data_IF_241778141703
#
_entry.id   IF_241778141703
#
_cell.length_a   1.000
_cell.length_b   1.000
_cell.length_c   1.000
_cell.angle_alpha   90.00
_cell.angle_beta   90.00
_cell.angle_gamma   90.00
#
_symmetry.space_group_name_H-M   'P 1'
#
loop_
_entity.id
_entity.type
_entity.pdbx_description
1 polymer ?
2 non-polymer ?
3 non-polymer ?
4 non-polymer ?
5 non-polymer ?
6 water ?
#
# COMPACT_ATOMS: atom_id res chain seq x y z
N UNK A 7 -12.88 -13.96 29.56
CA UNK A 7 -12.22 -13.30 28.43
C UNK A 7 -10.67 -13.32 28.59
N UNK A 8 -10.02 -12.12 28.59
CA UNK A 8 -8.57 -11.87 28.74
C UNK A 8 -8.38 -10.37 29.12
N UNK A 9 -7.13 -9.93 29.36
CA UNK A 9 -6.82 -8.52 29.68
C UNK A 9 -5.60 -8.03 28.91
N UNK A 10 -5.52 -6.70 28.74
CA UNK A 10 -4.39 -6.04 28.10
C UNK A 10 -3.18 -6.00 29.05
N UNK A 11 -1.92 -6.14 28.55
CA UNK A 11 -0.77 -6.06 29.45
C UNK A 11 -0.68 -4.72 30.15
N UNK A 12 -0.14 -4.73 31.37
CA UNK A 12 0.01 -3.56 32.22
C UNK A 12 0.75 -2.38 31.56
N UNK A 13 1.83 -2.66 30.80
CA UNK A 13 2.65 -1.67 30.09
C UNK A 13 1.85 -0.86 29.06
N UNK A 14 0.89 -1.51 28.39
CA UNK A 14 0.00 -0.89 27.42
C UNK A 14 -1.02 -0.01 28.16
N UNK A 15 -1.76 -0.59 29.15
CA UNK A 15 -2.75 0.11 29.98
C UNK A 15 -2.16 1.34 30.67
N UNK A 16 -0.83 1.29 30.91
CA UNK A 16 -0.13 2.41 31.54
C UNK A 16 -0.14 3.67 30.69
N UNK A 17 -0.02 3.53 29.36
CA UNK A 17 0.06 4.66 28.44
C UNK A 17 -1.19 4.91 27.63
N UNK A 18 -2.03 3.90 27.48
CA UNK A 18 -3.23 3.96 26.66
C UNK A 18 -4.48 3.48 27.36
N UNK A 19 -5.59 4.20 27.09
CA UNK A 19 -6.93 3.85 27.52
C UNK A 19 -7.52 3.12 26.32
N UNK A 20 -7.70 1.80 26.45
CA UNK A 20 -8.26 0.98 25.39
C UNK A 20 -9.77 1.19 25.23
N UNK A 21 -10.22 1.20 23.97
CA UNK A 21 -11.62 1.43 23.61
C UNK A 21 -12.08 0.35 22.58
N UNK A 22 -13.17 0.65 21.83
CA UNK A 22 -13.83 -0.19 20.83
C UNK A 22 -12.92 -0.86 19.81
N UNK A 23 -13.36 -2.01 19.27
CA UNK A 23 -12.64 -2.77 18.23
C UNK A 23 -12.97 -2.13 16.87
N UNK A 24 -11.94 -1.91 16.03
CA UNK A 24 -12.09 -1.28 14.72
C UNK A 24 -12.13 -2.28 13.54
N UNK A 25 -11.83 -3.55 13.83
CA UNK A 25 -11.80 -4.64 12.86
C UNK A 25 -11.19 -5.90 13.42
N UNK A 30 -5.32 -9.30 11.53
CA UNK A 30 -5.48 -9.23 12.98
C UNK A 30 -6.47 -8.18 13.47
N UNK A 31 -6.76 -8.20 14.80
CA UNK A 31 -7.69 -7.28 15.46
C UNK A 31 -7.05 -5.91 15.72
N UNK A 32 -7.79 -4.82 15.37
CA UNK A 32 -7.36 -3.44 15.56
C UNK A 32 -8.35 -2.78 16.54
N UNK A 33 -7.83 -2.16 17.61
CA UNK A 33 -8.64 -1.48 18.62
C UNK A 33 -8.34 0.01 18.64
N UNK A 34 -9.36 0.80 19.00
CA UNK A 34 -9.25 2.24 19.19
C UNK A 34 -8.73 2.42 20.61
N UNK A 35 -7.82 3.37 20.80
CA UNK A 35 -7.26 3.69 22.11
C UNK A 35 -6.94 5.15 22.16
N UNK A 36 -6.73 5.65 23.38
CA UNK A 36 -6.39 7.02 23.65
C UNK A 36 -5.08 7.08 24.38
N UNK A 37 -4.14 7.84 23.86
CA UNK A 37 -2.85 8.07 24.51
C UNK A 37 -3.12 9.01 25.66
N UNK A 38 -2.81 8.54 26.87
CA UNK A 38 -3.05 9.28 28.12
C UNK A 38 -2.31 10.63 28.13
N UNK A 39 -1.04 10.63 27.67
CA UNK A 39 -0.18 11.81 27.63
C UNK A 39 -0.80 12.96 26.80
N UNK A 40 -1.43 12.66 25.67
CA UNK A 40 -1.97 13.68 24.74
C UNK A 40 -3.48 13.78 24.61
N UNK A 41 -4.20 12.71 25.05
CA UNK A 41 -5.65 12.54 24.90
C UNK A 41 -6.04 12.39 23.43
N UNK A 42 -5.10 11.91 22.60
CA UNK A 42 -5.32 11.71 21.18
C UNK A 42 -5.58 10.26 20.87
N UNK A 43 -6.39 10.02 19.83
CA UNK A 43 -6.76 8.69 19.37
C UNK A 43 -5.61 8.03 18.65
N UNK A 44 -5.47 6.73 18.85
CA UNK A 44 -4.48 5.88 18.20
C UNK A 44 -5.20 4.60 17.81
N UNK A 45 -4.60 3.80 16.95
CA UNK A 45 -5.15 2.50 16.59
C UNK A 45 -4.13 1.49 17.11
N UNK A 46 -4.61 0.43 17.76
CA UNK A 46 -3.71 -0.59 18.29
C UNK A 46 -3.98 -1.93 17.62
N UNK A 47 -3.00 -2.39 16.84
CA UNK A 47 -3.05 -3.65 16.12
C UNK A 47 -2.56 -4.77 17.03
N UNK A 48 -3.44 -5.72 17.30
CA UNK A 48 -3.16 -6.88 18.15
C UNK A 48 -2.83 -8.08 17.26
N UNK A 49 -1.61 -8.60 17.39
CA UNK A 49 -1.14 -9.78 16.64
C UNK A 49 -0.91 -10.95 17.61
N UNK A 50 -1.78 -11.98 17.55
CA UNK A 50 -1.69 -13.19 18.40
C UNK A 50 -0.37 -13.94 18.20
N UNK A 51 0.22 -14.44 19.30
CA UNK A 51 1.48 -15.19 19.29
C UNK A 51 1.23 -16.68 19.12
N UNK A 65 5.53 -13.82 14.50
CA UNK A 65 6.70 -13.45 15.29
C UNK A 65 7.88 -12.98 14.41
N UNK A 66 8.23 -13.77 13.36
CA UNK A 66 9.32 -13.45 12.43
C UNK A 66 8.90 -12.31 11.49
N UNK A 67 7.61 -12.28 11.12
CA UNK A 67 7.01 -11.25 10.29
C UNK A 67 6.82 -9.97 11.11
N UNK A 68 6.48 -10.13 12.41
CA UNK A 68 6.25 -9.03 13.38
C UNK A 68 7.55 -8.26 13.59
N UNK A 69 8.68 -8.98 13.74
CA UNK A 69 10.03 -8.42 13.91
C UNK A 69 10.38 -7.56 12.67
N UNK A 70 10.13 -8.10 11.46
CA UNK A 70 10.40 -7.44 10.19
C UNK A 70 9.46 -6.26 9.96
N UNK A 71 8.17 -6.42 10.33
CA UNK A 71 7.13 -5.40 10.18
C UNK A 71 7.49 -4.12 10.95
N UNK A 72 7.84 -4.25 12.24
CA UNK A 72 8.21 -3.14 13.14
C UNK A 72 9.44 -2.44 12.66
N UNK A 73 10.47 -3.24 12.30
CA UNK A 73 11.74 -2.78 11.75
C UNK A 73 11.51 -1.95 10.48
N UNK A 74 10.63 -2.44 9.57
CA UNK A 74 10.26 -1.72 8.35
C UNK A 74 9.57 -0.40 8.74
N UNK A 75 8.52 -0.47 9.60
CA UNK A 75 7.72 0.69 10.04
C UNK A 75 8.52 1.79 10.69
N UNK A 76 9.52 1.44 11.53
CA UNK A 76 10.39 2.41 12.21
C UNK A 76 11.31 3.15 11.21
N UNK A 77 11.78 2.47 10.17
CA UNK A 77 12.67 3.04 9.15
C UNK A 77 11.96 4.01 8.19
N UNK A 78 10.71 3.69 7.82
CA UNK A 78 9.95 4.49 6.86
C UNK A 78 9.44 5.79 7.39
N UNK A 79 9.53 6.83 6.56
CA UNK A 79 9.04 8.15 6.88
C UNK A 79 8.51 8.77 5.59
N UNK A 80 7.24 8.53 5.34
CA UNK A 80 6.59 9.06 4.15
C UNK A 80 5.16 9.42 4.53
N UNK A 81 4.62 10.54 4.02
CA UNK A 81 3.26 10.95 4.38
C UNK A 81 2.14 9.99 3.95
N UNK A 82 2.41 9.11 2.96
CA UNK A 82 1.42 8.15 2.46
C UNK A 82 1.67 6.73 2.95
N UNK A 83 2.45 6.62 4.00
CA UNK A 83 2.74 5.35 4.66
C UNK A 83 2.41 5.51 6.16
N UNK A 84 1.62 4.59 6.72
CA UNK A 84 1.29 4.59 8.15
C UNK A 84 2.58 4.61 9.04
N UNK A 85 2.51 5.29 10.19
CA UNK A 85 3.62 5.39 11.13
C UNK A 85 3.37 4.60 12.40
N UNK A 86 4.42 3.98 12.92
CA UNK A 86 4.39 3.26 14.18
C UNK A 86 4.60 4.30 15.29
N UNK A 87 3.80 4.24 16.35
CA UNK A 87 3.93 5.18 17.46
C UNK A 87 4.55 4.50 18.67
N UNK A 88 4.29 3.20 18.83
CA UNK A 88 4.76 2.38 19.94
C UNK A 88 4.59 0.90 19.63
N UNK A 89 5.19 0.04 20.46
CA UNK A 89 5.13 -1.41 20.30
C UNK A 89 5.28 -2.10 21.65
N UNK A 90 4.39 -3.07 21.91
CA UNK A 90 4.40 -3.88 23.13
C UNK A 90 4.50 -5.38 22.79
N UNK A 91 5.49 -6.06 23.40
CA UNK A 91 5.77 -7.48 23.23
C UNK A 91 5.32 -8.23 24.50
N UNK A 92 4.09 -8.77 24.48
CA UNK A 92 3.47 -9.48 25.62
C UNK A 92 2.99 -10.90 25.22
N UNK A 93 1.80 -11.36 25.72
CA UNK A 93 1.18 -12.65 25.38
C UNK A 93 0.82 -12.62 23.91
N UNK A 94 0.55 -11.40 23.42
CA UNK A 94 0.28 -11.03 22.04
C UNK A 94 1.13 -9.80 21.74
N UNK A 95 1.31 -9.47 20.46
CA UNK A 95 2.03 -8.28 20.04
C UNK A 95 1.03 -7.14 19.90
N UNK A 96 1.43 -5.94 20.33
CA UNK A 96 0.60 -4.73 20.23
C UNK A 96 1.41 -3.68 19.48
N UNK A 97 0.96 -3.35 18.27
CA UNK A 97 1.59 -2.31 17.44
C UNK A 97 0.70 -1.08 17.50
N UNK A 98 1.19 0.01 18.12
CA UNK A 98 0.44 1.26 18.23
C UNK A 98 0.67 2.07 16.95
N UNK A 99 -0.39 2.37 16.24
CA UNK A 99 -0.30 3.10 14.97
C UNK A 99 -1.12 4.36 14.98
N UNK A 100 -0.89 5.25 14.01
CA UNK A 100 -1.74 6.42 13.90
C UNK A 100 -3.15 6.03 13.47
N UNK A 101 -4.16 6.77 13.95
CA UNK A 101 -5.55 6.51 13.62
C UNK A 101 -5.96 7.22 12.35
N UNK A 102 -6.64 6.49 11.48
CA UNK A 102 -7.13 7.00 10.20
C UNK A 102 -8.62 7.01 10.29
N UNK A 103 -9.21 8.20 10.31
CA UNK A 103 -10.64 8.42 10.48
C UNK A 103 -11.57 7.97 9.38
N UNK A 104 -11.09 7.94 8.14
CA UNK A 104 -11.92 7.50 7.01
C UNK A 104 -11.99 6.00 6.77
N UNK A 105 -11.21 5.23 7.55
CA UNK A 105 -11.15 3.78 7.42
C UNK A 105 -10.50 3.31 6.13
N UNK A 106 -10.81 2.09 5.75
CA UNK A 106 -10.26 1.42 4.57
C UNK A 106 -10.88 1.88 3.27
N UNK A 107 -10.05 1.94 2.21
CA UNK A 107 -10.49 2.21 0.84
C UNK A 107 -11.49 1.10 0.43
N UNK A 108 -11.36 -0.12 1.00
CA UNK A 108 -12.25 -1.27 0.73
C UNK A 108 -13.73 -0.89 0.91
N UNK A 109 -14.04 -0.17 1.99
CA UNK A 109 -15.40 0.25 2.31
C UNK A 109 -15.98 1.28 1.32
N UNK A 110 -15.11 1.98 0.56
CA UNK A 110 -15.54 2.94 -0.46
C UNK A 110 -15.79 2.27 -1.83
N UNK A 111 -15.40 1.01 -1.99
CA UNK A 111 -15.50 0.27 -3.26
C UNK A 111 -16.29 -1.04 -3.15
N UNK A 112 -16.58 -1.49 -1.90
CA UNK A 112 -17.32 -2.72 -1.62
C UNK A 112 -18.66 -2.75 -2.37
N UNK A 113 -18.97 -3.93 -2.90
CA UNK A 113 -20.15 -4.15 -3.73
C UNK A 113 -19.80 -3.71 -5.12
N UNK A 114 -20.60 -2.78 -5.67
CA UNK A 114 -20.35 -2.21 -6.98
C UNK A 114 -20.17 -0.68 -6.96
N UNK A 115 -19.76 -0.17 -5.77
CA UNK A 115 -19.50 1.25 -5.55
C UNK A 115 -18.22 1.66 -6.28
N UNK A 116 -18.33 2.73 -7.05
CA UNK A 116 -17.21 3.27 -7.81
C UNK A 116 -16.99 4.72 -7.48
N UNK A 117 -15.71 5.08 -7.31
CA UNK A 117 -15.28 6.44 -7.01
C UNK A 117 -15.31 7.27 -8.29
N UNK A 118 -15.39 8.60 -8.14
CA UNK A 118 -15.28 9.55 -9.26
C UNK A 118 -13.85 9.39 -9.78
N UNK A 119 -13.65 9.50 -11.09
CA UNK A 119 -12.33 9.34 -11.71
C UNK A 119 -11.27 10.25 -11.08
N UNK A 120 -11.65 11.48 -10.71
CA UNK A 120 -10.78 12.46 -10.11
C UNK A 120 -10.35 12.02 -8.71
N UNK A 121 -11.25 11.35 -7.98
CA UNK A 121 -10.98 10.80 -6.64
C UNK A 121 -10.01 9.62 -6.79
N UNK A 122 -10.22 8.75 -7.82
CA UNK A 122 -9.32 7.63 -8.15
C UNK A 122 -7.92 8.16 -8.38
N UNK A 123 -7.79 9.23 -9.17
CA UNK A 123 -6.52 9.82 -9.53
C UNK A 123 -5.79 10.30 -8.32
N UNK A 124 -6.47 11.09 -7.47
CA UNK A 124 -5.87 11.61 -6.25
C UNK A 124 -5.37 10.48 -5.33
N UNK A 125 -6.20 9.45 -5.13
CA UNK A 125 -5.79 8.33 -4.28
C UNK A 125 -4.70 7.50 -4.93
N UNK A 126 -4.81 7.25 -6.27
CA UNK A 126 -3.81 6.44 -6.99
C UNK A 126 -2.44 7.08 -6.97
N UNK A 127 -2.39 8.41 -7.22
CA UNK A 127 -1.16 9.19 -7.23
C UNK A 127 -0.44 8.98 -5.92
N UNK A 128 -1.17 9.06 -4.80
CA UNK A 128 -0.60 8.87 -3.46
C UNK A 128 -0.07 7.45 -3.26
N UNK A 129 -0.83 6.44 -3.75
CA UNK A 129 -0.45 5.04 -3.67
C UNK A 129 0.88 4.83 -4.44
N UNK A 130 1.03 5.50 -5.60
CA UNK A 130 2.25 5.41 -6.42
C UNK A 130 3.45 6.03 -5.70
N UNK A 131 3.26 7.18 -5.05
CA UNK A 131 4.31 7.86 -4.31
C UNK A 131 4.75 6.99 -3.15
N UNK A 132 3.80 6.39 -2.44
CA UNK A 132 4.03 5.48 -1.32
C UNK A 132 4.83 4.25 -1.78
N UNK A 133 4.39 3.60 -2.86
CA UNK A 133 5.05 2.39 -3.37
C UNK A 133 6.40 2.72 -3.97
N UNK A 134 6.52 3.86 -4.62
CA UNK A 134 7.79 4.32 -5.18
C UNK A 134 8.80 4.50 -4.05
N UNK A 135 8.39 5.17 -2.95
CA UNK A 135 9.19 5.37 -1.75
C UNK A 135 9.63 4.00 -1.18
N UNK A 136 8.72 3.00 -1.14
CA UNK A 136 9.03 1.66 -0.63
C UNK A 136 10.13 1.00 -1.46
N UNK A 137 9.95 1.01 -2.79
CA UNK A 137 10.88 0.42 -3.77
C UNK A 137 12.24 1.11 -3.75
N UNK A 138 12.28 2.44 -3.58
CA UNK A 138 13.52 3.22 -3.43
C UNK A 138 14.27 2.82 -2.16
N UNK A 139 13.54 2.39 -1.12
CA UNK A 139 14.08 1.98 0.18
C UNK A 139 14.27 0.47 0.37
N UNK A 140 14.21 -0.28 -0.74
CA UNK A 140 14.38 -1.72 -0.76
C UNK A 140 13.29 -2.54 -0.11
N UNK A 141 12.06 -2.02 -0.09
CA UNK A 141 10.94 -2.73 0.53
C UNK A 141 9.88 -3.07 -0.53
N UNK A 142 9.39 -4.30 -0.48
CA UNK A 142 8.30 -4.79 -1.33
C UNK A 142 7.16 -5.07 -0.37
N UNK A 143 5.99 -4.50 -0.60
CA UNK A 143 4.83 -4.66 0.28
C UNK A 143 4.24 -6.06 0.18
N UNK A 144 3.97 -6.51 -1.06
CA UNK A 144 3.45 -7.86 -1.39
C UNK A 144 2.00 -8.14 -1.01
N UNK A 145 1.32 -7.20 -0.38
CA UNK A 145 -0.06 -7.43 0.03
C UNK A 145 -0.92 -6.17 -0.19
N UNK A 146 -0.67 -5.45 -1.31
CA UNK A 146 -1.45 -4.26 -1.63
C UNK A 146 -2.86 -4.66 -2.06
N UNK A 147 -3.86 -4.07 -1.40
CA UNK A 147 -5.28 -4.32 -1.63
C UNK A 147 -6.09 -3.20 -0.98
N UNK A 148 -7.35 -2.95 -1.44
CA UNK A 148 -8.16 -1.86 -0.85
C UNK A 148 -8.26 -1.87 0.68
N UNK A 149 -8.20 -3.06 1.33
CA UNK A 149 -8.23 -3.12 2.81
C UNK A 149 -6.94 -2.70 3.49
N UNK A 150 -5.84 -2.56 2.70
CA UNK A 150 -4.53 -2.11 3.23
C UNK A 150 -4.23 -0.65 2.87
N UNK A 151 -5.24 0.05 2.36
CA UNK A 151 -5.15 1.48 2.03
C UNK A 151 -6.15 2.17 2.98
N UNK A 152 -5.65 3.09 3.82
CA UNK A 152 -6.47 3.82 4.78
C UNK A 152 -6.64 5.25 4.37
N UNK A 153 -7.83 5.80 4.61
CA UNK A 153 -8.13 7.20 4.30
C UNK A 153 -8.06 8.04 5.58
N UNK A 154 -7.43 9.23 5.51
CA UNK A 154 -7.24 10.12 6.66
C UNK A 154 -8.50 10.79 7.18
N UNK A 155 -9.51 10.96 6.32
CA UNK A 155 -10.77 11.59 6.74
C UNK A 155 -11.96 11.00 6.01
N UNK A 156 -13.17 11.42 6.43
CA UNK A 156 -14.45 11.02 5.85
C UNK A 156 -14.75 11.82 4.54
N UNK A 157 -13.96 12.87 4.30
CA UNK A 157 -14.04 13.71 3.09
C UNK A 157 -13.42 12.93 1.96
N UNK A 158 -14.02 13.00 0.75
CA UNK A 158 -13.47 12.25 -0.39
C UNK A 158 -12.10 12.74 -0.85
N UNK A 159 -11.80 14.02 -0.67
CA UNK A 159 -10.50 14.55 -1.00
C UNK A 159 -9.70 14.48 0.28
N UNK A 160 -8.94 13.38 0.45
CA UNK A 160 -8.15 13.15 1.66
C UNK A 160 -6.81 12.49 1.36
N UNK A 161 -5.97 12.40 2.40
CA UNK A 161 -4.69 11.75 2.30
C UNK A 161 -4.89 10.27 2.50
N UNK A 162 -4.13 9.44 1.78
CA UNK A 162 -4.24 8.00 1.96
C UNK A 162 -2.97 7.45 2.55
N UNK A 163 -3.07 6.34 3.31
CA UNK A 163 -1.88 5.70 3.86
C UNK A 163 -1.88 4.22 3.63
N UNK A 164 -0.73 3.71 3.18
CA UNK A 164 -0.51 2.30 2.97
C UNK A 164 -0.22 1.75 4.34
N UNK A 165 -0.77 0.58 4.65
CA UNK A 165 -0.58 -0.10 5.91
C UNK A 165 -0.36 -1.59 5.68
N UNK A 166 -0.20 -2.35 6.80
CA UNK A 166 -0.07 -3.82 6.87
C UNK A 166 1.15 -4.36 6.13
N UNK A 167 2.31 -4.18 6.78
CA UNK A 167 3.62 -4.58 6.28
C UNK A 167 4.05 -5.97 6.77
N UNK A 168 3.08 -6.79 7.18
CA UNK A 168 3.27 -8.16 7.67
C UNK A 168 3.83 -9.15 6.66
N UNK A 169 3.47 -9.01 5.36
CA UNK A 169 3.93 -9.86 4.25
C UNK A 169 5.09 -9.19 3.51
N UNK A 170 5.55 -8.04 3.98
CA UNK A 170 6.60 -7.33 3.26
C UNK A 170 7.98 -7.97 3.28
N UNK A 171 8.77 -7.65 2.27
CA UNK A 171 10.11 -8.23 2.08
C UNK A 171 11.13 -7.13 1.89
N UNK A 172 12.29 -7.28 2.51
CA UNK A 172 13.42 -6.36 2.39
C UNK A 172 14.38 -6.90 1.31
N UNK A 173 14.75 -6.05 0.35
CA UNK A 173 15.71 -6.37 -0.73
C UNK A 173 17.10 -5.95 -0.25
N UNK A 174 18.03 -6.90 -0.34
CA UNK A 174 19.45 -6.72 -0.03
C UNK A 174 20.31 -7.49 -1.00
N UNK A 175 21.57 -7.82 -0.61
CA UNK A 175 22.48 -8.62 -1.45
C UNK A 175 21.98 -10.07 -1.44
N UNK A 176 21.52 -10.54 -2.62
CA UNK A 176 20.96 -11.88 -2.85
C UNK A 176 22.04 -12.96 -2.79
N UNK A 177 21.58 -14.22 -2.58
CA UNK A 177 22.40 -15.42 -2.59
C UNK A 177 22.82 -15.66 -4.04
N UNK A 178 21.97 -15.22 -5.00
CA UNK A 178 22.23 -15.29 -6.44
C UNK A 178 23.43 -14.43 -6.82
N UNK A 179 23.50 -13.20 -6.28
CA UNK A 179 24.59 -12.27 -6.51
C UNK A 179 25.91 -12.87 -6.02
N UNK A 180 25.88 -13.54 -4.84
CA UNK A 180 27.05 -14.25 -4.26
C UNK A 180 27.44 -15.48 -5.12
N UNK A 181 26.43 -16.22 -5.63
CA UNK A 181 26.57 -17.40 -6.47
C UNK A 181 27.26 -17.03 -7.78
N UNK A 182 26.89 -15.87 -8.38
CA UNK A 182 27.46 -15.38 -9.63
C UNK A 182 28.92 -14.88 -9.50
N UNK A 183 29.41 -14.65 -8.27
CA UNK A 183 30.80 -14.22 -8.03
C UNK A 183 31.79 -15.39 -8.26
N UNK A 184 31.27 -16.61 -8.21
CA UNK A 184 32.06 -17.82 -8.44
C UNK A 184 31.88 -18.40 -9.84
N UNK A 185 32.63 -19.49 -10.10
CA UNK A 185 32.55 -20.22 -11.37
C UNK A 185 31.35 -21.17 -11.32
N UNK A 186 30.53 -21.23 -12.39
CA UNK A 186 29.33 -22.09 -12.34
C UNK A 186 29.57 -23.54 -12.72
N UNK A 187 30.78 -24.07 -12.58
CA UNK A 187 31.10 -25.45 -12.93
C UNK A 187 30.05 -26.47 -12.41
N UNK A 188 29.58 -26.29 -11.15
CA UNK A 188 28.65 -27.16 -10.43
C UNK A 188 27.25 -26.57 -10.31
N UNK A 189 27.06 -25.36 -10.83
CA UNK A 189 25.79 -24.67 -10.76
C UNK A 189 24.71 -25.22 -11.73
N UNK A 190 23.52 -25.49 -11.17
CA UNK A 190 22.37 -26.02 -11.88
C UNK A 190 21.82 -25.04 -12.91
N UNK A 191 21.29 -25.54 -14.05
CA UNK A 191 20.77 -24.62 -15.10
C UNK A 191 19.63 -23.70 -14.69
N UNK A 192 18.71 -24.16 -13.81
CA UNK A 192 17.58 -23.32 -13.37
C UNK A 192 18.03 -22.10 -12.56
N UNK A 193 19.22 -22.18 -11.94
CA UNK A 193 19.78 -21.04 -11.20
C UNK A 193 20.23 -19.99 -12.24
N UNK A 194 20.89 -20.44 -13.30
CA UNK A 194 21.35 -19.56 -14.38
C UNK A 194 20.18 -18.97 -15.17
N UNK A 195 19.12 -19.76 -15.40
CA UNK A 195 17.88 -19.32 -16.07
C UNK A 195 17.21 -18.21 -15.23
N UNK A 196 17.21 -18.32 -13.89
CA UNK A 196 16.62 -17.35 -12.97
C UNK A 196 17.26 -15.95 -13.00
N UNK A 197 18.48 -15.83 -13.56
CA UNK A 197 19.22 -14.57 -13.69
C UNK A 197 18.44 -13.55 -14.58
N UNK A 198 17.70 -14.05 -15.58
CA UNK A 198 16.87 -13.25 -16.48
C UNK A 198 15.87 -12.36 -15.74
N UNK A 199 15.23 -12.93 -14.67
CA UNK A 199 14.21 -12.22 -13.88
C UNK A 199 14.64 -11.67 -12.54
N UNK A 200 15.79 -12.09 -12.01
CA UNK A 200 16.24 -11.59 -10.71
C UNK A 200 16.13 -10.04 -10.57
N UNK A 201 15.59 -9.59 -9.43
CA UNK A 201 15.44 -8.15 -9.23
C UNK A 201 14.15 -7.55 -9.76
N UNK A 202 13.15 -8.38 -10.14
CA UNK A 202 11.86 -7.89 -10.60
C UNK A 202 10.74 -8.18 -9.66
N UNK A 203 11.09 -8.60 -8.42
CA UNK A 203 10.15 -8.94 -7.35
C UNK A 203 9.19 -7.80 -7.02
N UNK A 204 9.69 -6.56 -7.08
CA UNK A 204 8.93 -5.34 -6.81
C UNK A 204 7.76 -5.17 -7.76
N UNK A 205 7.86 -5.74 -8.99
CA UNK A 205 6.81 -5.69 -9.99
C UNK A 205 5.47 -6.31 -9.49
N UNK A 206 5.50 -7.14 -8.42
CA UNK A 206 4.27 -7.72 -7.84
C UNK A 206 3.41 -6.57 -7.25
N UNK A 207 4.05 -5.53 -6.68
CA UNK A 207 3.34 -4.34 -6.17
C UNK A 207 2.66 -3.55 -7.26
N UNK A 208 3.30 -3.45 -8.43
CA UNK A 208 2.74 -2.76 -9.56
C UNK A 208 1.55 -3.47 -10.17
N UNK A 209 1.56 -4.82 -10.15
CA UNK A 209 0.43 -5.62 -10.60
C UNK A 209 -0.77 -5.31 -9.66
N UNK A 210 -0.55 -5.46 -8.33
CA UNK A 210 -1.55 -5.17 -7.28
C UNK A 210 -2.15 -3.75 -7.42
N UNK A 211 -1.30 -2.75 -7.71
CA UNK A 211 -1.71 -1.36 -7.95
C UNK A 211 -2.64 -1.27 -9.16
N UNK A 212 -2.35 -2.07 -10.19
CA UNK A 212 -3.17 -2.12 -11.40
C UNK A 212 -4.55 -2.70 -11.10
N UNK A 213 -4.64 -3.70 -10.21
CA UNK A 213 -5.88 -4.35 -9.78
C UNK A 213 -6.70 -3.38 -8.90
N UNK A 214 -6.03 -2.62 -8.01
CA UNK A 214 -6.71 -1.65 -7.14
C UNK A 214 -7.31 -0.56 -8.03
N UNK A 215 -6.51 -0.01 -8.97
CA UNK A 215 -6.93 1.04 -9.91
C UNK A 215 -8.11 0.58 -10.77
N UNK A 216 -8.06 -0.65 -11.29
CA UNK A 216 -9.15 -1.25 -12.07
C UNK A 216 -10.46 -1.22 -11.23
N UNK A 217 -10.40 -1.72 -10.00
CA UNK A 217 -11.53 -1.74 -9.08
C UNK A 217 -12.06 -0.34 -8.78
N UNK A 218 -11.17 0.60 -8.44
CA UNK A 218 -11.56 1.97 -8.15
C UNK A 218 -12.27 2.65 -9.29
N UNK A 219 -11.76 2.49 -10.51
CA UNK A 219 -12.33 3.12 -11.71
C UNK A 219 -13.66 2.51 -12.17
N UNK A 220 -13.77 1.19 -12.07
CA UNK A 220 -14.91 0.44 -12.60
C UNK A 220 -15.98 -0.02 -11.59
N UNK A 221 -15.59 -0.23 -10.34
CA UNK A 221 -16.47 -0.72 -9.28
C UNK A 221 -16.54 -2.22 -9.23
N UNK A 222 -15.77 -2.92 -10.07
CA UNK A 222 -15.77 -4.39 -10.13
C UNK A 222 -14.34 -4.97 -10.30
N UNK A 223 -14.04 -6.20 -9.79
CA UNK A 223 -12.68 -6.78 -9.94
C UNK A 223 -12.34 -7.26 -11.36
N UNK A 224 -11.05 -7.17 -11.81
CA UNK A 224 -10.73 -7.62 -13.19
C UNK A 224 -10.72 -9.14 -13.36
N UNK A 225 -10.39 -9.87 -12.28
CA UNK A 225 -10.33 -11.32 -12.22
C UNK A 225 -11.30 -11.78 -11.12
N UNK A 226 -12.27 -12.62 -11.49
CA UNK A 226 -13.30 -13.09 -10.57
C UNK A 226 -13.82 -14.45 -10.99
N UNK A 227 -14.29 -15.24 -10.02
CA UNK A 227 -14.86 -16.54 -10.33
C UNK A 227 -16.37 -16.43 -10.61
N UNK A 228 -16.95 -15.23 -10.38
CA UNK A 228 -18.36 -14.89 -10.62
C UNK A 228 -18.61 -14.74 -12.12
N UNK A 229 -19.69 -15.37 -12.60
CA UNK A 229 -20.17 -15.35 -13.97
C UNK A 229 -19.09 -15.62 -15.05
N UNK A 230 -18.37 -16.77 -14.92
CA UNK A 230 -17.29 -17.23 -15.82
C UNK A 230 -16.90 -18.69 -15.58
N UNK A 231 -16.35 -19.34 -16.62
CA UNK A 231 -15.91 -20.73 -16.57
C UNK A 231 -14.41 -20.88 -16.32
N UNK A 232 -13.61 -19.99 -16.94
CA UNK A 232 -12.15 -19.95 -16.82
C UNK A 232 -11.73 -19.74 -15.34
N UNK A 233 -10.80 -20.58 -14.84
CA UNK A 233 -10.33 -20.51 -13.45
C UNK A 233 -9.63 -19.18 -13.21
N UNK A 234 -9.72 -18.69 -11.95
CA UNK A 234 -9.09 -17.46 -11.48
C UNK A 234 -7.62 -17.47 -11.85
N UNK A 235 -6.93 -18.59 -11.61
CA UNK A 235 -5.51 -18.79 -11.99
C UNK A 235 -5.28 -18.49 -13.45
N UNK A 236 -6.10 -19.09 -14.35
CA UNK A 236 -6.02 -18.96 -15.81
C UNK A 236 -6.33 -17.55 -16.29
N UNK A 237 -7.34 -16.87 -15.70
CA UNK A 237 -7.63 -15.47 -16.04
C UNK A 237 -6.39 -14.62 -15.70
N UNK A 238 -5.72 -14.87 -14.55
CA UNK A 238 -4.54 -14.08 -14.14
C UNK A 238 -3.29 -14.35 -14.99
N UNK A 239 -2.90 -15.63 -15.15
CA UNK A 239 -1.66 -15.94 -15.91
C UNK A 239 -1.70 -15.54 -17.40
N UNK A 240 -2.90 -15.45 -17.99
CA UNK A 240 -3.12 -14.99 -19.37
C UNK A 240 -3.29 -13.46 -19.39
N UNK A 241 -3.66 -12.88 -18.23
CA UNK A 241 -3.92 -11.46 -18.07
C UNK A 241 -5.14 -11.00 -18.82
N UNK A 242 -6.09 -11.90 -19.01
CA UNK A 242 -7.32 -11.59 -19.71
C UNK A 242 -8.35 -11.19 -18.67
N UNK A 243 -8.33 -9.90 -18.34
CA UNK A 243 -9.24 -9.28 -17.39
C UNK A 243 -10.63 -9.19 -17.99
N UNK A 244 -11.63 -9.20 -17.11
CA UNK A 244 -13.00 -9.06 -17.50
C UNK A 244 -13.27 -7.59 -17.83
N UNK A 245 -13.33 -7.27 -19.13
CA UNK A 245 -13.65 -5.92 -19.59
C UNK A 245 -15.14 -5.76 -19.91
N UNK A 246 -15.84 -4.86 -19.20
CA UNK A 246 -17.26 -4.56 -19.42
C UNK A 246 -17.36 -3.16 -20.07
N UNK A 247 -17.52 -3.07 -21.42
CA UNK A 247 -17.57 -1.75 -22.08
C UNK A 247 -18.53 -0.70 -21.50
N UNK A 248 -19.75 -1.12 -21.08
CA UNK A 248 -20.78 -0.23 -20.51
C UNK A 248 -20.29 0.48 -19.25
N UNK A 249 -19.47 -0.23 -18.46
CA UNK A 249 -18.93 0.28 -17.22
C UNK A 249 -17.76 1.24 -17.53
N UNK A 250 -16.90 0.83 -18.47
CA UNK A 250 -15.70 1.57 -18.87
C UNK A 250 -15.90 2.75 -19.79
N UNK A 251 -17.11 2.91 -20.39
CA UNK A 251 -17.44 4.04 -21.26
C UNK A 251 -17.41 5.37 -20.45
N UNK A 252 -17.78 5.31 -19.16
CA UNK A 252 -17.80 6.40 -18.17
C UNK A 252 -16.38 6.89 -17.81
N UNK A 253 -15.38 6.03 -18.03
CA UNK A 253 -13.97 6.26 -17.70
C UNK A 253 -13.17 6.74 -18.92
N UNK A 254 -12.18 7.61 -18.69
CA UNK A 254 -11.29 8.12 -19.75
C UNK A 254 -10.41 7.01 -20.33
N UNK A 255 -9.92 7.23 -21.55
CA UNK A 255 -9.02 6.34 -22.29
C UNK A 255 -7.66 6.31 -21.61
N UNK A 256 -7.19 7.47 -21.11
CA UNK A 256 -5.91 7.63 -20.41
C UNK A 256 -5.85 6.75 -19.15
N UNK A 257 -6.96 6.73 -18.36
CA UNK A 257 -7.08 5.93 -17.14
C UNK A 257 -7.00 4.46 -17.47
N UNK A 258 -7.74 4.00 -18.49
CA UNK A 258 -7.73 2.62 -18.93
C UNK A 258 -6.38 2.19 -19.49
N UNK A 259 -5.72 3.10 -20.24
CA UNK A 259 -4.38 2.89 -20.80
C UNK A 259 -3.38 2.61 -19.68
N UNK A 260 -3.48 3.33 -18.55
CA UNK A 260 -2.60 3.10 -17.41
C UNK A 260 -2.83 1.71 -16.79
N UNK A 261 -4.11 1.33 -16.55
CA UNK A 261 -4.54 0.01 -16.03
C UNK A 261 -3.92 -1.07 -16.93
N UNK A 262 -4.07 -0.90 -18.27
CA UNK A 262 -3.55 -1.83 -19.26
C UNK A 262 -2.02 -2.02 -19.14
N UNK A 263 -1.28 -0.94 -18.83
CA UNK A 263 0.19 -0.98 -18.67
C UNK A 263 0.67 -1.58 -17.33
N UNK A 264 -0.23 -1.67 -16.35
CA UNK A 264 0.08 -2.26 -15.05
C UNK A 264 -0.36 -3.69 -15.02
N UNK A 265 -1.42 -4.03 -15.77
CA UNK A 265 -1.92 -5.40 -15.85
C UNK A 265 -1.25 -6.20 -16.99
N UNK A 266 0.09 -6.10 -17.12
CA UNK A 266 0.90 -6.79 -18.12
C UNK A 266 1.50 -8.04 -17.45
N UNK A 267 1.32 -9.19 -18.07
CA UNK A 267 1.77 -10.51 -17.60
C UNK A 267 3.28 -10.60 -17.33
N UNK A 268 4.11 -10.10 -18.25
CA UNK A 268 5.57 -10.12 -18.12
C UNK A 268 6.02 -9.05 -17.11
N UNK A 269 6.60 -9.46 -15.94
CA UNK A 269 7.01 -8.45 -14.94
C UNK A 269 8.11 -7.49 -15.40
N UNK A 270 8.88 -7.86 -16.46
CA UNK A 270 9.96 -7.04 -17.04
C UNK A 270 9.41 -5.96 -17.99
N UNK A 271 8.24 -6.21 -18.63
CA UNK A 271 7.59 -5.21 -19.52
C UNK A 271 6.56 -4.36 -18.74
N UNK A 272 6.09 -4.86 -17.58
CA UNK A 272 5.12 -4.18 -16.71
C UNK A 272 5.64 -2.81 -16.28
N UNK A 273 4.72 -1.81 -16.23
CA UNK A 273 5.04 -0.46 -15.77
C UNK A 273 5.50 -0.48 -14.34
N UNK A 274 6.53 0.31 -14.06
CA UNK A 274 7.07 0.49 -12.72
C UNK A 274 6.32 1.71 -12.17
N UNK A 275 6.48 2.00 -10.86
CA UNK A 275 5.87 3.18 -10.23
C UNK A 275 6.30 4.48 -10.92
N UNK A 276 7.59 4.60 -11.36
CA UNK A 276 8.13 5.78 -12.06
C UNK A 276 7.44 5.98 -13.40
N UNK A 277 7.25 4.89 -14.16
CA UNK A 277 6.58 4.94 -15.48
C UNK A 277 5.11 5.32 -15.30
N UNK A 278 4.44 4.74 -14.27
CA UNK A 278 3.06 5.08 -13.95
C UNK A 278 2.98 6.59 -13.57
N UNK A 279 3.93 7.13 -12.75
CA UNK A 279 3.95 8.56 -12.36
C UNK A 279 4.17 9.51 -13.52
N UNK A 280 4.86 9.05 -14.60
CA UNK A 280 5.13 9.82 -15.82
C UNK A 280 3.98 9.66 -16.83
N UNK A 281 3.02 8.73 -16.58
CA UNK A 281 1.88 8.50 -17.49
C UNK A 281 1.00 9.74 -17.65
N UNK A 282 0.54 10.06 -18.90
CA UNK A 282 -0.34 11.23 -19.11
C UNK A 282 -1.55 11.40 -18.17
N UNK A 283 -2.12 10.28 -17.66
CA UNK A 283 -3.26 10.31 -16.73
C UNK A 283 -2.89 11.01 -15.41
N UNK A 284 -1.62 10.91 -15.01
CA UNK A 284 -1.13 11.53 -13.77
C UNK A 284 -0.54 12.94 -13.93
N UNK A 285 -0.53 13.44 -15.19
CA UNK A 285 -0.06 14.80 -15.51
C UNK A 285 -1.26 15.74 -15.36
N UNK A 286 -1.69 15.96 -14.10
CA UNK A 286 -2.85 16.72 -13.67
C UNK A 286 -2.41 17.62 -12.52
N UNK A 287 -2.12 18.88 -12.84
CA UNK A 287 -1.68 19.86 -11.83
C UNK A 287 -2.71 20.21 -10.77
N UNK A 288 -4.00 20.10 -11.12
CA UNK A 288 -5.10 20.34 -10.20
C UNK A 288 -5.12 19.27 -9.11
N UNK A 289 -4.96 17.98 -9.54
CA UNK A 289 -4.91 16.83 -8.64
C UNK A 289 -3.67 17.00 -7.74
N UNK A 290 -2.50 17.32 -8.33
CA UNK A 290 -1.24 17.54 -7.59
C UNK A 290 -1.33 18.65 -6.54
N UNK A 291 -1.96 19.79 -6.91
CA UNK A 291 -2.17 20.93 -6.00
C UNK A 291 -3.05 20.53 -4.83
N UNK A 292 -4.15 19.78 -5.10
CA UNK A 292 -5.08 19.26 -4.08
C UNK A 292 -4.32 18.37 -3.08
N UNK A 293 -3.37 17.55 -3.57
CA UNK A 293 -2.54 16.69 -2.74
C UNK A 293 -1.60 17.56 -1.86
N UNK A 294 -0.90 18.55 -2.49
CA UNK A 294 -0.01 19.48 -1.76
C UNK A 294 -0.79 20.28 -0.70
N UNK A 295 -2.05 20.64 -1.02
CA UNK A 295 -2.95 21.34 -0.09
C UNK A 295 -3.32 20.45 1.10
N UNK A 296 -3.56 19.14 0.87
CA UNK A 296 -3.91 18.19 1.94
C UNK A 296 -2.70 17.91 2.86
N UNK A 297 -1.49 17.94 2.26
CA UNK A 297 -0.21 17.73 2.96
C UNK A 297 0.02 18.85 3.99
N UNK A 298 0.16 20.10 3.50
CA UNK A 298 0.38 21.28 4.33
C UNK A 298 -0.68 21.48 5.43
N UNK A 299 -1.96 21.17 5.14
CA UNK A 299 -3.05 21.25 6.10
C UNK A 299 -2.83 20.28 7.28
N UNK A 300 -2.34 19.05 7.01
CA UNK A 300 -2.06 18.06 8.06
C UNK A 300 -0.75 18.39 8.82
N UNK A 301 0.23 18.97 8.11
CA UNK A 301 1.53 19.38 8.65
C UNK A 301 1.44 20.64 9.54
N UNK A 302 0.36 21.45 9.36
CA UNK A 302 0.09 22.70 10.06
C UNK A 302 0.24 22.61 11.58
N UNK A 303 -0.18 21.48 12.18
CA UNK A 303 -0.09 21.24 13.63
C UNK A 303 1.34 20.87 14.08
N UNK A 304 2.07 20.12 13.23
CA UNK A 304 3.43 19.66 13.50
C UNK A 304 4.50 20.76 13.31
N UNK A 305 4.26 21.68 12.35
CA UNK A 305 5.17 22.75 11.90
C UNK A 305 5.78 23.68 12.97
N UNK A 306 7.09 23.49 13.22
CA UNK A 306 7.89 24.32 14.13
C UNK A 306 8.30 25.61 13.39
N UNK A 307 8.57 26.75 14.10
CA UNK A 307 8.96 27.98 13.38
C UNK A 307 10.21 27.86 12.51
N UNK A 308 10.28 28.71 11.48
CA UNK A 308 11.33 28.65 10.46
C UNK A 308 12.49 29.62 10.60
N UNK A 309 13.72 29.10 10.34
CA UNK A 309 14.94 29.91 10.27
C UNK A 309 14.87 30.51 8.88
N UNK A 310 14.51 31.80 8.81
CA UNK A 310 14.32 32.52 7.57
C UNK A 310 15.54 33.36 7.21
N UNK A 311 15.85 33.41 5.90
CA UNK A 311 16.95 34.20 5.34
C UNK A 311 16.71 35.70 5.54
N UNK A 312 17.79 36.47 5.78
CA UNK A 312 17.69 37.91 6.01
C UNK A 312 18.62 38.71 5.07
N UNK A 313 18.07 39.59 4.18
CA UNK A 313 18.94 40.36 3.28
C UNK A 313 19.61 41.57 3.95
#
# INVERSE_FOLDING_TARGET
GPLGSHMSVYPKALRDEYIMSKTLGSGACGEVKLAFERKTCKKVAIKIISKRKFAIGSAREADPALNVETEIEILKKLNHPCIIKIKNFFDAEDYYIVLELMEGGELFDKVVGNKRLKEATCKLYFYQMLLAVQYLHENGIIHRDLKPENVLLSSQEEDCLIKITDFGHSKILGETSLMRTLCGTPTYLAPEVLVSVGTAGYNRAVDCWSLGVILFICLSGYPPFSEHRTQVSLKDQITSGKYNFIPEVWAEVSEKALDLVKKLLVVDPKARFTTEEALRHPWLQDEDMKRKFQDLLSEENESTALPQVLAQPSTSRKRPREGEAEGAE
#
